data_IF_080232201252
#
_entry.id   IF_080232201252
#
_cell.length_a   1.000
_cell.length_b   1.000
_cell.length_c   1.000
_cell.angle_alpha   90.00
_cell.angle_beta   90.00
_cell.angle_gamma   90.00
#
_symmetry.space_group_name_H-M   'P 1'
#
loop_
_entity.id
_entity.type
_entity.pdbx_description
1 polymer ?
#
# COMPACT_ATOMS: atom_id res chain seq x y z
N UNK A 1 -8.07 -18.01 9.93
CA UNK A 1 -7.21 -17.36 8.92
C UNK A 1 -7.75 -18.00 7.26
N UNK A 2 -7.57 -17.03 6.22
CA UNK A 2 -8.05 -16.97 5.02
C UNK A 2 -7.12 -17.88 4.68
N UNK A 3 -6.88 -18.56 2.99
CA UNK A 3 -5.57 -18.67 2.39
C UNK A 3 -4.76 -17.28 1.95
N UNK A 4 -5.32 -16.26 1.76
CA UNK A 4 -5.19 -15.25 1.59
C UNK A 4 -4.55 -14.10 2.83
N UNK A 5 -4.61 -14.65 4.31
CA UNK A 5 -3.83 -13.72 5.13
C UNK A 5 -2.71 -14.38 5.11
N UNK A 6 -2.31 -16.04 5.21
CA UNK A 6 -1.14 -16.93 5.33
C UNK A 6 0.11 -16.58 3.71
N UNK A 7 -0.75 -16.59 3.33
CA UNK A 7 0.04 -15.94 1.64
C UNK A 7 0.73 -14.42 1.98
N UNK A 8 -0.04 -13.30 2.40
CA UNK A 8 0.05 -12.24 3.01
C UNK A 8 1.60 -11.66 3.84
N UNK A 9 1.57 -12.84 4.58
CA UNK A 9 2.27 -12.88 5.91
C UNK A 9 3.72 -13.46 5.45
N UNK A 10 3.59 -14.47 4.85
CA UNK A 10 4.67 -15.25 4.01
C UNK A 10 5.56 -13.80 3.01
N UNK A 11 4.88 -13.06 2.60
CA UNK A 11 5.51 -12.21 1.79
C UNK A 11 5.47 -11.14 2.46
N UNK A 12 5.22 -10.34 3.58
CA UNK A 12 5.72 -10.02 4.85
C UNK A 12 6.65 -10.51 4.99
N UNK A 13 6.97 -11.72 5.94
CA UNK A 13 8.01 -11.93 6.18
C UNK A 13 9.59 -12.61 5.41
N UNK A 14 9.12 -12.43 3.76
CA UNK A 14 10.24 -12.11 2.83
C UNK A 14 10.56 -10.82 2.83
N UNK A 15 9.77 -10.07 2.67
CA UNK A 15 10.51 -8.45 2.98
C UNK A 15 10.88 -7.91 4.08
N UNK A 16 10.49 -8.10 5.04
CA UNK A 16 11.34 -8.03 6.20
C UNK A 16 12.82 -8.78 6.57
N UNK A 17 12.49 -10.12 5.58
CA UNK A 17 13.93 -11.02 5.95
C UNK A 17 14.83 -10.41 5.17
N UNK A 18 14.30 -9.94 3.76
CA UNK A 18 15.36 -9.19 3.04
C UNK A 18 15.54 -7.65 3.10
N UNK A 19 15.13 -6.95 4.02
CA UNK A 19 15.20 -5.50 4.57
C UNK A 19 16.20 -5.90 5.90
N UNK A 20 15.93 -6.79 6.66
CA UNK A 20 17.17 -7.41 7.85
C UNK A 20 18.67 -8.37 6.97
N UNK A 21 18.37 -8.68 5.77
CA UNK A 21 19.40 -8.81 4.77
C UNK A 21 20.57 -7.84 3.58
N UNK A 22 19.29 -6.42 3.96
CA UNK A 22 19.74 -5.54 3.33
C UNK A 22 19.69 -5.59 1.89
N UNK A 23 18.83 -6.90 1.42
CA UNK A 23 18.43 -7.05 -0.18
C UNK A 23 17.43 -5.45 -0.68
N UNK A 24 16.64 -5.07 0.36
CA UNK A 24 16.26 -4.27 -0.06
C UNK A 24 16.28 -2.48 0.89
N UNK A 25 17.13 -1.40 0.41
CA UNK A 25 17.49 -0.54 1.16
C UNK A 25 16.09 0.69 1.41
N UNK A 26 15.11 0.28 1.90
CA UNK A 26 13.74 1.58 1.63
C UNK A 26 13.81 2.20 3.02
N UNK A 27 15.02 2.24 4.02
CA UNK A 27 15.32 3.60 4.81
C UNK A 27 16.12 4.51 3.84
N UNK A 28 15.67 5.48 3.73
CA UNK A 28 16.39 6.51 3.51
C UNK A 28 16.96 7.18 4.45
N UNK A 29 18.32 6.59 4.68
CA UNK A 29 19.23 7.78 5.87
C UNK A 29 20.03 8.68 4.95
N UNK A 30 19.00 9.30 5.28
CA UNK A 30 19.52 11.25 4.67
C UNK A 30 21.08 11.27 5.65
N UNK A 31 21.60 10.70 5.41
CA UNK A 31 23.12 10.67 5.45
C UNK A 31 23.60 12.13 3.95
N UNK A 32 23.94 13.09 4.79
CA UNK A 32 24.70 14.07 3.67
C UNK A 32 25.87 12.65 3.04
N UNK A 33 25.78 12.96 1.49
CA UNK A 33 26.83 11.96 0.88
C UNK A 33 28.31 11.71 1.45
N UNK A 34 28.30 10.73 2.70
CA UNK A 34 29.52 10.51 3.48
C UNK A 34 30.30 11.20 2.70
N UNK A 35 31.51 11.78 3.02
CA UNK A 35 32.73 11.72 2.76
C UNK A 35 33.58 10.83 1.87
N UNK A 36 33.09 9.16 2.00
CA UNK A 36 33.08 8.36 1.60
C UNK A 36 33.24 8.45 0.38
N UNK A 37 31.53 8.79 -0.62
CA UNK A 37 31.19 8.84 -1.70
C UNK A 37 31.33 10.10 -2.28
N UNK A 38 31.84 11.05 -1.63
CA UNK A 38 33.00 12.16 -2.27
C UNK A 38 33.71 11.57 -3.04
N UNK A 39 34.83 11.24 -2.01
CA UNK A 39 35.94 10.61 -2.43
C UNK A 39 36.30 9.44 -3.32
N UNK A 40 35.21 9.03 -3.57
CA UNK A 40 35.19 7.78 -4.30
C UNK A 40 34.55 8.47 -5.61
N UNK A 41 33.94 9.38 -5.78
CA UNK A 41 33.77 10.77 -6.81
C UNK A 41 34.67 10.96 -7.67
N UNK A 42 35.26 11.72 -6.63
CA UNK A 42 36.32 12.51 -7.41
C UNK A 42 37.45 11.85 -7.92
N UNK A 43 37.81 10.94 -7.31
CA UNK A 43 38.76 9.59 -7.68
C UNK A 43 38.48 9.44 -9.17
N UNK A 44 37.12 8.96 -9.21
CA UNK A 44 36.53 8.21 -10.28
C UNK A 44 36.35 9.38 -11.61
N UNK A 45 36.33 10.95 -11.23
CA UNK A 45 36.26 11.94 -12.03
C UNK A 45 37.80 12.05 -12.66
N UNK A 46 38.67 12.34 -11.82
CA UNK A 46 39.91 12.36 -11.71
C UNK A 46 40.64 11.37 -13.08
N UNK A 47 40.27 10.54 -12.85
CA UNK A 47 40.47 9.08 -14.00
C UNK A 47 40.00 9.14 -14.82
N UNK A 48 38.90 9.41 -15.29
CA UNK A 48 38.07 9.80 -16.52
C UNK A 48 38.70 10.75 -17.06
N UNK A 49 39.39 12.14 -16.45
CA UNK A 49 39.65 12.97 -16.99
C UNK A 49 41.23 12.82 -17.24
N UNK A 50 42.15 11.74 -16.58
CA UNK A 50 43.58 11.35 -17.10
C UNK A 50 43.20 10.08 -18.46
N UNK A 51 41.95 9.39 -18.49
CA UNK A 51 41.26 8.47 -19.48
C UNK A 51 41.46 9.30 -20.41
N UNK A 52 40.34 10.55 -20.51
CA UNK A 52 40.09 11.48 -21.63
C UNK A 52 40.98 12.39 -22.33
N UNK A 53 42.19 13.08 -21.58
CA UNK A 53 43.17 13.25 -22.00
C UNK A 53 44.37 12.41 -22.65
N UNK A 54 44.34 11.64 -22.36
CA UNK A 54 44.77 9.99 -22.81
C UNK A 54 44.26 9.27 -24.36
N UNK A 55 43.29 9.51 -24.27
CA UNK A 55 42.49 9.46 -25.46
C UNK A 55 42.72 10.15 -26.47
N UNK A 56 42.37 11.47 -26.02
CA UNK A 56 43.14 12.58 -27.06
C UNK A 56 43.96 12.46 -28.03
N UNK A 57 44.73 11.73 -26.89
CA UNK A 57 46.19 11.74 -27.75
C UNK A 57 46.80 10.54 -28.47
N UNK A 58 46.13 9.56 -28.06
CA UNK A 58 46.33 7.98 -28.51
C UNK A 58 45.43 8.60 -30.12
N UNK A 59 43.80 8.80 -30.19
CA UNK A 59 43.64 9.46 -31.14
C UNK A 59 44.05 10.40 -32.22
N UNK A 60 45.11 10.95 -31.97
CA UNK A 60 46.19 11.58 -32.82
C UNK A 60 47.35 10.78 -33.49
N UNK A 61 47.63 9.38 -32.98
CA UNK A 61 48.49 8.43 -33.20
C UNK A 61 48.99 8.17 -34.79
N UNK A 62 50.02 8.58 -35.16
CA UNK A 62 50.48 7.60 -36.48
C UNK A 62 49.95 6.65 -37.04
N UNK A 63 50.22 5.30 -35.60
CA UNK A 63 49.86 4.33 -35.71
C UNK A 63 49.09 3.54 -34.62
N UNK A 64 47.80 3.47 -35.77
CA UNK A 64 46.70 2.82 -34.81
C UNK A 64 46.79 1.61 -34.23
N UNK A 65 47.18 0.74 -34.81
CA UNK A 65 47.23 -0.81 -33.96
C UNK A 65 48.32 -0.56 -32.63
N UNK A 66 49.70 0.32 -32.70
CA UNK A 66 50.20 0.41 -31.53
C UNK A 66 49.72 1.17 -30.50
N UNK A 67 48.41 2.53 -30.80
CA UNK A 67 48.08 3.31 -29.74
C UNK A 67 46.57 2.33 -29.85
N UNK A 68 45.98 1.51 -30.41
CA UNK A 68 44.87 0.65 -29.45
C UNK A 68 45.41 -0.21 -28.46
N UNK A 69 46.07 -1.27 -28.41
CA UNK A 69 47.50 -1.87 -27.86
C UNK A 69 47.74 -0.96 -26.56
N UNK A 70 48.46 0.61 -26.60
CA UNK A 70 48.74 1.15 -25.63
C UNK A 70 47.54 1.35 -24.21
N UNK A 71 46.36 1.57 -25.30
CA UNK A 71 45.06 1.74 -24.40
C UNK A 71 44.90 0.68 -23.64
N UNK A 72 44.97 -0.59 -24.43
CA UNK A 72 44.85 -1.66 -23.60
C UNK A 72 45.41 -1.78 -22.66
N UNK A 73 46.92 -1.56 -22.41
CA UNK A 73 47.58 -1.55 -21.18
C UNK A 73 47.37 -1.10 -20.01
N UNK A 74 47.42 0.49 -20.54
CA UNK A 74 46.57 0.86 -19.45
C UNK A 74 45.41 1.00 -19.15
N UNK A 75 44.35 0.88 -19.61
CA UNK A 75 43.38 0.78 -18.94
C UNK A 75 43.32 -1.04 -18.02
N UNK A 76 44.68 -2.13 -18.28
CA UNK A 76 44.32 -3.35 -17.38
C UNK A 76 45.38 -2.53 -16.44
N UNK A 77 46.50 -1.80 -16.40
CA UNK A 77 46.86 -0.97 -15.33
C UNK A 77 46.32 -0.45 -14.02
N UNK A 78 45.39 0.82 -14.77
CA UNK A 78 44.68 1.02 -14.05
C UNK A 78 43.51 0.03 -13.27
N UNK A 79 43.20 -0.32 -14.18
CA UNK A 79 42.07 -1.60 -13.23
C UNK A 79 43.29 -2.70 -12.31
N UNK A 80 44.36 -3.22 -12.79
CA UNK A 80 44.97 -3.35 -11.53
C UNK A 80 45.36 -2.62 -10.51
N UNK A 81 45.47 -1.66 -10.39
CA UNK A 81 46.38 -0.66 -9.45
C UNK A 81 44.99 -0.32 -8.73
N UNK A 82 43.59 -0.41 -9.19
CA UNK A 82 42.56 -0.11 -8.57
C UNK A 82 42.20 -1.10 -7.33
N UNK A 83 42.30 -2.39 -8.01
CA UNK A 83 41.99 -4.00 -7.28
C UNK A 83 43.50 -4.01 -6.30
N UNK A 84 44.56 -3.60 -6.73
CA UNK A 84 45.23 -3.88 -5.72
C UNK A 84 45.13 -3.41 -4.46
N UNK A 85 44.75 -1.51 -4.63
CA UNK A 85 43.95 -0.81 -3.89
C UNK A 85 42.71 -1.54 -3.03
N UNK A 86 42.71 -2.47 -2.98
CA UNK A 86 41.10 -2.97 -2.63
C UNK A 86 39.61 -2.32 -2.92
N UNK A 87 39.82 -1.62 -3.96
CA UNK A 87 38.75 -0.98 -4.84
C UNK A 87 37.94 -2.05 -5.39
N UNK A 88 36.41 -1.97 -5.41
CA UNK A 88 35.77 -2.73 -6.30
C UNK A 88 34.63 -1.89 -6.81
N UNK A 89 33.90 -2.12 -8.06
CA UNK A 89 32.89 -1.61 -8.77
C UNK A 89 31.97 -1.84 -7.80
N UNK A 90 30.65 -0.53 -8.05
CA UNK A 90 29.43 -1.13 -7.19
C UNK A 90 28.62 -2.53 -7.68
N UNK A 91 27.90 -2.87 -7.06
CA UNK A 91 27.13 -3.94 -7.02
C UNK A 91 25.91 -3.61 -7.87
N UNK A 92 25.27 -2.39 -7.39
CA UNK A 92 24.17 -2.21 -7.99
C UNK A 92 24.07 -1.51 -9.32
N UNK A 93 25.44 -1.35 -9.77
CA UNK A 93 26.18 -1.16 -11.21
C UNK A 93 26.35 0.30 -12.00
N UNK A 94 26.26 1.00 -10.79
CA UNK A 94 26.54 2.39 -11.03
C UNK A 94 27.83 2.83 -11.13
N UNK A 95 28.47 2.46 -11.31
CA UNK A 95 29.66 2.51 -11.97
C UNK A 95 31.24 2.75 -11.19
N UNK A 96 30.69 3.15 -9.72
CA UNK A 96 31.74 4.18 -9.54
C UNK A 96 32.21 3.02 -8.63
N UNK A 97 33.67 3.29 -8.30
CA UNK A 97 34.84 2.29 -7.57
C UNK A 97 34.61 3.13 -6.58
N UNK A 98 34.43 2.34 -5.58
CA UNK A 98 34.59 2.39 -3.97
C UNK A 98 35.32 1.27 -2.99
N UNK A 99 36.77 2.07 -2.22
CA UNK A 99 37.14 0.97 -1.43
C UNK A 99 36.63 0.01 -0.59
N UNK A 100 36.79 -1.04 -0.80
CA UNK A 100 35.78 -2.17 0.35
C UNK A 100 35.84 -1.85 1.46
N UNK A 101 34.87 -2.56 2.20
CA UNK A 101 34.62 -1.97 3.74
C UNK A 101 33.13 -1.29 3.60
N UNK A 102 33.52 -0.37 5.05
CA UNK A 102 32.42 0.78 4.98
C UNK A 102 31.67 1.75 4.00
N UNK A 103 32.83 2.12 3.13
CA UNK A 103 32.81 3.21 2.16
C UNK A 103 31.72 2.10 1.05
N UNK A 104 32.67 1.18 0.20
CA UNK A 104 31.33 0.67 -0.71
C UNK A 104 29.81 -0.01 0.14
N UNK A 105 30.09 -0.10 1.00
CA UNK A 105 28.35 -0.64 1.69
C UNK A 105 27.84 0.27 2.24
N UNK A 106 28.55 1.50 2.80
CA UNK A 106 27.43 2.92 2.75
C UNK A 106 27.34 3.42 1.44
N UNK A 107 27.51 3.44 0.27
CA UNK A 107 27.64 3.92 -0.99
C UNK A 107 26.17 2.79 -1.26
N UNK A 108 26.61 1.42 -1.17
CA UNK A 108 25.75 0.54 -1.91
C UNK A 108 24.40 0.36 -1.09
N UNK A 109 24.34 0.64 -0.06
CA UNK A 109 22.93 0.35 0.77
C UNK A 109 22.67 2.23 0.94
N UNK A 110 22.88 3.28 1.63
CA UNK A 110 22.29 4.25 1.47
C UNK A 110 22.26 5.37 0.17
N UNK A 111 23.26 5.18 -0.63
CA UNK A 111 23.68 6.30 -1.42
C UNK A 111 23.57 5.77 -2.98
N UNK A 112 23.61 5.14 -3.74
CA UNK A 112 23.18 4.63 -4.57
C UNK A 112 22.49 4.50 -5.59
N UNK A 113 21.89 5.45 -6.32
CA UNK A 113 21.15 5.75 -6.77
C UNK A 113 20.47 4.71 -7.51
N UNK A 114 20.81 3.94 -7.80
CA UNK A 114 20.77 2.45 -8.80
C UNK A 114 19.97 1.33 -7.63
N UNK A 115 20.30 1.44 -6.29
CA UNK A 115 19.90 0.66 -5.62
C UNK A 115 18.12 0.37 -5.44
N UNK A 116 17.87 -1.03 -5.47
CA UNK A 116 16.65 -1.10 -5.36
C UNK A 116 15.61 -1.24 -3.93
N UNK A 117 14.88 -0.19 -4.06
CA UNK A 117 13.91 0.23 -2.94
C UNK A 117 12.40 0.05 -3.31
N UNK A 118 11.75 -0.96 -2.11
CA UNK A 118 10.40 -1.17 -1.96
C UNK A 118 9.53 0.25 -1.65
N UNK A 119 8.13 -0.01 -1.60
CA UNK A 119 7.35 1.01 -0.99
C UNK A 119 7.48 0.89 0.22
N UNK A 120 7.78 2.09 1.19
CA UNK A 120 7.80 2.05 2.38
C UNK A 120 6.17 1.52 3.25
N UNK A 121 5.19 1.52 2.78
CA UNK A 121 3.87 1.24 3.17
C UNK A 121 3.88 -0.38 2.51
N UNK A 122 4.83 -0.77 2.73
CA UNK A 122 4.72 -2.53 2.75
C UNK A 122 4.11 -3.19 0.91
N UNK A 123 3.92 -2.02 0.08
CA UNK A 123 3.52 -3.04 -1.30
C UNK A 123 4.64 -3.26 -1.81
N UNK A 124 4.47 -4.58 -2.53
CA UNK A 124 5.37 -5.35 -3.75
C UNK A 124 6.06 -4.22 -5.08
N UNK A 125 5.65 -2.91 -4.62
CA UNK A 125 6.19 -2.14 -5.68
C UNK A 125 7.78 -1.91 -5.65
N UNK A 126 8.58 -2.46 -6.42
CA UNK A 126 10.18 -2.41 -6.40
C UNK A 126 10.62 -1.16 -7.64
N UNK A 127 11.32 0.28 -7.32
CA UNK A 127 12.08 0.54 -7.95
C UNK A 127 13.31 1.07 -7.99
N UNK A 128 14.26 1.70 -8.87
CA UNK A 128 15.61 2.19 -8.46
C UNK A 128 15.30 3.43 -7.40
N UNK A 129 16.33 3.86 -6.25
CA UNK A 129 16.09 4.28 -5.83
C UNK A 129 15.78 6.24 -6.36
N UNK A 130 16.66 6.30 -7.72
CA UNK A 130 16.61 7.59 -8.81
C UNK A 130 15.36 7.38 -9.23
N UNK A 131 14.38 6.63 -9.85
CA UNK A 131 13.42 6.92 -10.13
C UNK A 131 11.86 6.79 -8.56
N UNK A 132 12.33 6.70 -7.73
CA UNK A 132 12.11 7.04 -6.85
C UNK A 132 11.80 8.62 -6.57
N UNK A 133 12.71 9.17 -6.39
CA UNK A 133 13.07 10.70 -6.41
C UNK A 133 12.95 11.62 -7.33
N UNK A 134 12.57 11.17 -8.69
CA UNK A 134 11.90 12.07 -9.75
C UNK A 134 10.65 12.89 -9.24
N UNK A 135 10.90 14.01 -9.85
CA UNK A 135 9.63 14.57 -9.56
C UNK A 135 8.13 13.74 -9.85
N UNK A 136 7.01 14.32 -9.28
CA UNK A 136 5.62 14.02 -9.92
C UNK A 136 4.60 14.45 -9.76
N UNK A 137 4.87 15.31 -11.29
CA UNK A 137 3.89 16.64 -11.08
C UNK A 137 4.02 17.59 -10.17
N UNK A 138 5.08 18.73 -9.94
CA UNK A 138 5.66 19.34 -9.43
C UNK A 138 6.14 18.88 -7.64
N UNK A 139 5.25 19.03 -6.87
CA UNK A 139 5.49 19.17 -5.20
C UNK A 139 5.78 17.83 -4.83
N UNK A 140 5.41 16.64 -5.51
CA UNK A 140 5.54 15.28 -4.75
C UNK A 140 6.37 14.62 -5.74
N UNK A 141 7.36 13.44 -5.15
CA UNK A 141 8.19 12.93 -5.64
C UNK A 141 7.60 11.29 -5.92
N UNK A 142 7.77 10.84 -6.91
CA UNK A 142 7.24 9.68 -7.32
C UNK A 142 6.88 8.50 -6.30
N UNK A 143 7.68 8.60 -5.38
CA UNK A 143 7.99 7.72 -4.19
C UNK A 143 6.17 8.54 -3.11
N UNK A 144 6.32 9.61 -2.79
CA UNK A 144 5.15 10.15 -2.07
C UNK A 144 4.03 10.46 -2.83
N UNK A 145 4.04 10.43 -4.30
CA UNK A 145 2.42 10.48 -4.88
C UNK A 145 1.77 9.09 -5.23
N UNK A 146 3.23 7.82 -5.37
CA UNK A 146 2.66 6.49 -5.13
C UNK A 146 2.26 6.17 -3.53
N UNK A 147 2.73 6.44 -2.39
CA UNK A 147 2.24 6.26 -1.26
C UNK A 147 0.73 6.94 -0.69
N UNK A 148 0.34 8.12 -1.44
CA UNK A 148 -0.83 9.33 -1.24
C UNK A 148 -1.73 8.94 -1.91
N UNK A 149 -1.61 8.26 -3.25
CA UNK A 149 -2.16 8.15 -4.16
C UNK A 149 -2.69 6.76 -4.80
N UNK A 150 -1.88 6.40 -5.14
CA UNK A 150 -1.41 4.64 -5.80
C UNK A 150 -1.83 3.61 -5.09
N UNK A 151 -0.88 3.96 -3.82
CA UNK A 151 -0.48 2.29 -3.14
C UNK A 151 -1.70 1.68 -2.50
N UNK A 152 -2.11 0.51 -2.96
CA UNK A 152 -2.82 -0.20 -2.14
C UNK A 152 -2.73 -0.64 -0.34
N UNK A 153 -1.89 -0.69 -0.06
CA UNK A 153 -1.56 -0.92 1.66
C UNK A 153 -1.33 0.22 1.85
N UNK A 154 -2.17 1.86 1.31
CA UNK A 154 -2.28 2.78 2.24
C UNK A 154 -3.83 2.69 2.85
N UNK A 155 -3.40 3.82 4.34
CA UNK A 155 -5.00 3.40 5.10
C UNK A 155 -5.63 4.47 4.56
N UNK A 156 -6.68 4.10 4.27
CA UNK A 156 -7.90 4.75 4.14
C UNK A 156 -8.96 4.92 5.19
N UNK A 157 -9.58 6.00 6.16
CA UNK A 157 -10.20 6.39 6.82
C UNK A 157 -11.74 5.38 6.37
N UNK A 158 -12.69 4.58 6.80
CA UNK A 158 -13.61 3.98 6.17
C UNK A 158 -14.67 5.29 6.17
N UNK A 159 -15.25 5.03 4.86
CA UNK A 159 -16.30 5.63 4.36
C UNK A 159 -17.05 5.77 4.84
N UNK A 160 -17.89 4.75 5.54
CA UNK A 160 -18.86 5.10 6.50
C UNK A 160 -18.88 5.46 8.01
N UNK A 161 -17.89 6.46 7.82
CA UNK A 161 -16.81 6.99 9.57
C UNK A 161 -17.31 5.48 10.38
N UNK A 162 -17.18 4.43 9.71
CA UNK A 162 -17.35 3.92 11.54
C UNK A 162 -15.75 3.58 12.57
N UNK A 163 -14.51 4.48 12.55
CA UNK A 163 -13.68 4.92 13.04
C UNK A 163 -12.17 3.96 12.99
N UNK A 164 -12.51 2.96 11.78
CA UNK A 164 -11.55 2.26 11.65
C UNK A 164 -11.20 2.80 10.47
N UNK A 165 -9.44 2.80 10.60
CA UNK A 165 -8.75 2.94 9.42
C UNK A 165 -8.32 1.61 8.61
N UNK A 166 -8.50 1.28 7.55
CA UNK A 166 -8.02 0.42 7.07
C UNK A 166 -7.55 0.62 5.54
N UNK A 167 -6.19 -0.55 5.10
CA UNK A 167 -5.78 -1.01 3.60
C UNK A 167 -6.60 -0.44 2.63
N UNK A 168 -6.61 0.37 1.90
CA UNK A 168 -7.37 0.19 0.56
C UNK A 168 -7.26 -0.71 0.20
N UNK A 169 -6.80 -1.78 -0.02
CA UNK A 169 -6.67 -3.34 -0.78
C UNK A 169 -8.04 -4.19 0.21
N UNK A 170 -7.90 -3.80 1.40
CA UNK A 170 -8.89 -4.47 2.38
C UNK A 170 -10.63 -3.61 2.34
N UNK A 171 -10.47 -2.35 2.01
CA UNK A 171 -11.68 -1.58 2.04
C UNK A 171 -12.62 -1.58 1.96
N UNK A 172 -13.04 -2.43 0.49
CA UNK A 172 -14.34 -3.33 -0.04
C UNK A 172 -14.81 -4.43 1.21
N UNK A 173 -13.37 -5.35 1.11
CA UNK A 173 -14.24 -6.61 2.48
C UNK A 173 -14.49 -6.05 4.02
N UNK A 174 -13.50 -5.01 4.07
CA UNK A 174 -14.54 -4.03 5.60
C UNK A 174 -15.78 -3.63 5.07
N UNK A 175 -15.78 -2.80 4.22
CA UNK A 175 -17.32 -1.95 4.05
C UNK A 175 -18.30 -3.26 3.77
N UNK A 176 -17.87 -4.38 2.91
CA UNK A 176 -19.45 -5.00 2.83
C UNK A 176 -19.65 -6.31 3.88
N UNK A 177 -18.40 -6.64 4.85
CA UNK A 177 -18.56 -8.02 5.86
C UNK A 177 -17.92 -7.41 7.26
N UNK A 178 -17.22 -6.43 7.56
CA UNK A 178 -16.48 -6.32 8.74
C UNK A 178 -16.77 -5.04 9.02
N UNK A 179 -17.38 -4.09 8.58
CA UNK A 179 -17.74 -2.91 9.33
C UNK A 179 -19.24 -2.56 10.06
N UNK A 180 -19.27 -2.03 11.05
CA UNK A 180 -20.41 -2.43 12.24
C UNK A 180 -21.07 -1.21 11.68
N UNK A 181 -20.53 -0.32 10.48
CA UNK A 181 -22.15 0.27 9.90
C UNK A 181 -22.04 -0.05 8.32
N UNK A 182 -22.20 -1.38 8.54
CA UNK A 182 -22.23 -1.92 6.99
C UNK A 182 -23.87 -2.15 6.86
N UNK A 183 -24.48 -1.86 5.67
CA UNK A 183 -26.07 -1.91 5.38
C UNK A 183 -26.00 -3.33 5.73
N UNK A 184 -27.44 -3.58 6.62
CA UNK A 184 -28.25 -5.04 6.80
C UNK A 184 -28.88 -4.99 5.83
N UNK A 185 -29.45 -6.41 5.65
CA UNK A 185 -30.22 -6.74 4.89
C UNK A 185 -31.93 -5.85 5.46
N UNK A 186 -32.66 -5.76 3.98
CA UNK A 186 -34.00 -4.90 4.66
C UNK A 186 -35.08 -6.31 5.53
N UNK A 187 -35.72 -5.58 6.82
CA UNK A 187 -35.84 -6.18 7.34
C UNK A 187 -37.63 -6.00 7.69
N UNK A 188 -38.07 -7.28 6.20
CA UNK A 188 -39.61 -6.98 6.25
C UNK A 188 -40.62 -7.60 7.64
N UNK A 189 -41.43 -6.85 7.78
CA UNK A 189 -42.48 -7.15 8.54
C UNK A 189 -43.13 -8.54 8.16
N UNK A 190 -42.86 -9.63 9.17
CA UNK A 190 -43.26 -10.92 9.38
C UNK A 190 -45.02 -11.00 8.66
N UNK A 191 -45.46 -10.47 9.59
CA UNK A 191 -46.84 -10.14 9.25
C UNK A 191 -47.58 -9.70 7.49
N UNK A 192 -46.67 -9.70 6.88
CA UNK A 192 -46.71 -9.19 5.74
C UNK A 192 -47.84 -7.67 5.33
N UNK A 193 -47.51 -6.86 6.15
CA UNK A 193 -47.96 -5.83 6.00
C UNK A 193 -47.28 -4.59 4.92
N UNK A 194 -46.39 -5.19 4.38
CA UNK A 194 -45.12 -4.42 3.20
C UNK A 194 -44.41 -3.81 3.94
N UNK A 195 -44.58 -3.27 5.46
CA UNK A 195 -43.46 -2.73 6.50
C UNK A 195 -41.69 -2.97 6.12
N UNK A 196 -40.78 -2.28 6.18
CA UNK A 196 -39.69 -2.21 5.76
C UNK A 196 -38.76 -1.76 7.12
N UNK A 197 -38.16 -2.13 7.67
CA UNK A 197 -37.04 -1.60 8.75
C UNK A 197 -35.30 -1.72 8.14
N UNK A 198 -35.06 0.00 7.49
CA UNK A 198 -34.15 -0.08 6.72
C UNK A 198 -32.90 0.41 8.23
N UNK A 199 -31.24 -0.14 8.43
CA UNK A 199 -30.69 0.86 9.11
C UNK A 199 -28.87 -0.10 8.36
N UNK A 200 -28.44 0.29 9.69
CA UNK A 200 -26.85 -0.17 9.84
C UNK A 200 -26.61 -1.03 10.51
N UNK A 201 -25.43 -2.04 10.79
CA UNK A 201 -25.60 -3.07 11.38
C UNK A 201 -25.11 -3.10 13.14
N UNK A 202 -24.66 -1.89 13.14
CA UNK A 202 -24.85 -1.35 14.75
C UNK A 202 -26.21 -1.33 15.72
N UNK A 203 -27.30 -0.81 14.53
CA UNK A 203 -28.75 -0.84 14.83
C UNK A 203 -29.12 -1.76 15.00
N UNK A 204 -29.12 -3.00 14.46
CA UNK A 204 -29.48 -4.85 14.36
C UNK A 204 -30.76 -5.09 15.29
N UNK A 205 -30.01 -4.55 16.42
CA UNK A 205 -30.66 -5.42 17.75
C UNK A 205 -31.89 -4.39 17.29
N UNK A 206 -31.81 -2.84 17.54
CA UNK A 206 -32.80 -1.77 17.34
C UNK A 206 -33.84 -2.34 16.31
N UNK A 207 -33.56 -2.19 15.64
CA UNK A 207 -34.32 -2.28 14.13
C UNK A 207 -35.16 -4.03 14.63
N UNK A 208 -34.43 -4.97 15.01
CA UNK A 208 -35.39 -6.06 15.37
C UNK A 208 -36.48 -5.72 16.21
N UNK A 209 -36.03 -4.90 17.48
CA UNK A 209 -36.81 -4.81 18.66
C UNK A 209 -38.14 -3.42 17.74
N UNK A 210 -37.79 -2.89 17.42
CA UNK A 210 -38.86 -2.16 15.90
C UNK A 210 -39.21 -2.78 15.90
N UNK A 211 -38.87 -3.52 14.78
CA UNK A 211 -40.10 -4.38 13.49
C UNK A 211 -41.21 -5.36 14.82
N UNK A 212 -40.25 -6.46 15.86
CA UNK A 212 -41.05 -7.06 16.81
C UNK A 212 -42.26 -6.26 17.14
N UNK A 213 -42.07 -4.74 18.42
CA UNK A 213 -43.04 -3.80 18.43
C UNK A 213 -44.16 -3.48 17.25
N UNK A 214 -43.72 -3.16 15.94
CA UNK A 214 -44.82 -2.89 14.96
C UNK A 214 -45.42 -4.04 14.85
N UNK A 215 -45.03 -5.29 14.88
CA UNK A 215 -45.68 -6.72 14.45
C UNK A 215 -47.03 -7.34 15.57
N UNK A 216 -46.35 -6.87 16.87
CA UNK A 216 -47.24 -6.78 18.33
C UNK A 216 -48.36 -5.46 17.83
N UNK A 217 -48.07 -4.52 18.43
CA UNK A 217 -48.62 -3.38 18.19
C UNK A 217 -49.24 -2.39 17.38
N UNK A 218 -48.65 -1.89 16.31
CA UNK A 218 -48.59 -1.07 15.27
C UNK A 218 -49.53 -1.40 13.76
N UNK A 219 -49.04 -2.97 13.76
CA UNK A 219 -49.02 -3.43 12.23
C UNK A 219 -50.71 -3.83 11.95
N UNK A 220 -51.16 -3.05 10.62
CA UNK A 220 -52.51 -3.19 10.60
C UNK A 220 -53.34 -4.15 10.24
N UNK A 221 -52.20 -5.08 9.78
CA UNK A 221 -52.31 -6.20 9.22
C UNK A 221 -52.67 -7.52 10.46
N UNK A 222 -52.38 -6.89 11.56
CA UNK A 222 -52.15 -8.04 12.84
C UNK A 222 -53.25 -8.89 13.57
N UNK A 223 -53.47 -9.80 13.79
CA UNK A 223 -54.79 -10.48 14.25
C UNK A 223 -54.98 -9.54 15.77
N UNK A 224 -56.30 -9.12 15.97
CA UNK A 224 -56.68 -8.80 17.01
C UNK A 224 -58.04 -9.14 17.57
N UNK A 225 -57.89 -9.54 18.87
CA UNK A 225 -59.64 -10.16 19.31
C UNK A 225 -60.53 -9.22 19.66
N UNK A 226 -61.98 -9.05 19.60
CA UNK A 226 -63.19 -8.21 19.70
C UNK A 226 -62.46 -7.44 21.68
N UNK A 227 -62.49 -6.78 21.66
CA UNK A 227 -62.66 -6.58 23.66
C UNK A 227 -64.20 -5.89 23.90
N UNK A 228 -65.02 -6.37 23.03
CA UNK A 228 -66.69 -6.15 24.01
C UNK A 228 -66.87 -7.31 24.47
N UNK A 229 -67.60 -7.06 25.71
CA UNK A 229 -68.19 -8.31 26.06
C UNK A 229 -68.64 -9.11 25.66
N UNK A 230 -68.61 -10.26 25.57
CA UNK A 230 -69.23 -11.23 24.77
C UNK A 230 -68.79 -11.80 23.58
N UNK A 231 -68.02 -11.03 22.93
CA UNK A 231 -67.29 -11.28 21.45
C UNK A 231 -66.19 -11.54 21.80
N UNK A 232 -66.08 -13.07 21.03
CA UNK A 232 -64.60 -13.28 20.87
C UNK A 232 -63.74 -13.39 19.26
N UNK A 233 -64.43 -12.55 18.57
CA UNK A 233 -63.84 -12.66 17.16
C UNK A 233 -62.71 -12.03 16.76
N UNK A 234 -62.14 -12.59 16.14
CA UNK A 234 -60.89 -12.78 15.61
C UNK A 234 -60.64 -11.52 14.20
N UNK A 235 -60.02 -10.68 13.98
CA UNK A 235 -60.18 -9.87 13.21
C UNK A 235 -58.85 -9.04 12.53
N UNK A 236 -58.36 -8.44 11.64
CA UNK A 236 -57.16 -7.51 11.20
C UNK A 236 -57.37 -6.67 12.01
N UNK A 237 -56.49 -5.59 12.44
CA UNK A 237 -56.47 -4.51 13.64
C UNK A 237 -57.25 -3.47 12.92
N UNK A 238 -56.85 -3.11 11.32
CA UNK A 238 -57.73 -1.93 10.82
C UNK A 238 -58.88 -2.25 10.54
N UNK A 239 -59.29 -3.38 10.49
CA UNK A 239 -60.95 -3.84 10.72
C UNK A 239 -61.79 -3.31 11.91
N UNK A 240 -61.22 -3.65 12.70
CA UNK A 240 -61.96 -3.47 14.54
C UNK A 240 -62.36 -2.06 14.34
N UNK A 241 -62.07 -1.38 13.68
CA UNK A 241 -63.19 0.04 14.19
C UNK A 241 -64.38 -0.55 13.70
N UNK A 242 -64.59 -0.46 12.24
CA UNK A 242 -65.73 -1.33 11.36
C UNK A 242 -66.57 -2.38 11.99
N UNK A 243 -65.81 -3.35 12.70
CA UNK A 243 -66.65 -4.21 13.48
C UNK A 243 -67.14 -3.78 14.51
N UNK A 244 -66.05 -2.82 15.82
CA UNK A 244 -66.63 -2.16 17.18
C UNK A 244 -68.32 -1.40 16.61
N UNK A 245 -67.98 -0.56 15.05
CA UNK A 245 -69.79 -0.27 14.89
C UNK A 245 -70.99 -1.19 14.64
N UNK A 246 -70.55 -2.28 14.91
CA UNK A 246 -72.01 -3.77 14.84
C UNK A 246 -72.68 -3.97 16.43
N UNK A 247 -71.39 -3.81 17.14
CA UNK A 247 -71.94 -3.70 18.80
C UNK A 247 -72.84 -3.10 19.11
N UNK A 248 -72.53 -1.12 18.18
CA UNK A 248 -73.21 -0.10 19.11
C UNK A 248 -74.63 0.48 18.56
N UNK A 249 -75.48 -0.62 17.38
CA UNK A 249 -76.36 -0.59 16.69
C UNK A 249 -77.32 -2.02 17.41
#
# INVERSE_FOLDING_TARGET
>A
MGYRDARIATEQQALRKARALGLFVSEKIVVPLTRASMEAMEMTQWLQGEEAESQSIEDTDANPSDSARRRLVRLMEDAAWRLDGQHSLCFWGCRLWSLVGSQKDDHEHDECKRRLMVCRLGCPVVHEAFQWQQSHGGDHTELEWHELYECNSRLIKCPRDCGAWVPNDALQHHTDFTCVKRPVPDLECRVGCGKVFNGANNRILELEQERKWHEMEACPDRIVVCAWPGCQEAMKAKDRPLHRKSHLC
#
